data_IF_453403594054
#
_entry.id   IF_453403594054
#
_cell.length_a   1.000
_cell.length_b   1.000
_cell.length_c   1.000
_cell.angle_alpha   90.00
_cell.angle_beta   90.00
_cell.angle_gamma   90.00
#
_symmetry.space_group_name_H-M   'P 1'
#
loop_
_entity.id
_entity.type
_entity.pdbx_description
1 polymer ?
#
# COMPACT_ATOMS: atom_id res chain seq x y z
N UNK A 1 -33.34 19.42 44.40
CA UNK A 1 -34.15 18.30 43.46
C UNK A 1 -33.95 18.52 42.09
N UNK A 2 -34.78 19.35 41.06
CA UNK A 2 -35.58 19.33 40.12
C UNK A 2 -34.29 20.08 39.57
N UNK A 3 -33.40 20.85 39.87
CA UNK A 3 -31.84 21.68 39.57
C UNK A 3 -31.51 20.59 39.44
N UNK A 4 -30.74 19.55 40.34
CA UNK A 4 -29.60 18.76 39.83
C UNK A 4 -30.33 17.58 38.82
N UNK A 5 -31.60 17.07 38.79
CA UNK A 5 -32.36 16.96 37.67
C UNK A 5 -32.11 16.93 36.45
N UNK A 6 -32.13 18.25 36.23
CA UNK A 6 -32.17 19.29 34.91
C UNK A 6 -30.53 19.52 34.94
N UNK A 7 -29.19 19.73 35.44
CA UNK A 7 -28.08 19.51 35.43
C UNK A 7 -27.42 18.03 34.77
N UNK A 8 -28.01 17.17 35.39
CA UNK A 8 -27.43 15.68 35.07
C UNK A 8 -27.89 15.52 33.38
N UNK A 9 -29.64 16.12 33.26
CA UNK A 9 -30.17 15.69 31.82
C UNK A 9 -29.36 15.91 30.78
N UNK A 10 -28.69 17.71 31.25
CA UNK A 10 -27.85 18.47 30.18
C UNK A 10 -26.70 18.01 30.06
N UNK A 11 -26.02 17.46 31.23
CA UNK A 11 -24.77 16.45 30.89
C UNK A 11 -24.55 15.43 29.91
N UNK A 12 -25.70 14.54 30.32
CA UNK A 12 -26.21 13.50 29.03
C UNK A 12 -26.23 13.55 27.79
N UNK A 13 -26.97 14.81 27.37
CA UNK A 13 -27.05 15.17 25.88
C UNK A 13 -25.79 16.04 25.45
N UNK A 14 -24.71 16.33 26.48
CA UNK A 14 -23.45 17.20 25.75
C UNK A 14 -22.19 15.80 25.40
N UNK A 15 -22.68 14.23 25.90
CA UNK A 15 -21.80 13.29 25.54
C UNK A 15 -22.12 12.73 23.98
N UNK A 16 -23.36 12.95 23.47
CA UNK A 16 -23.49 12.29 22.32
C UNK A 16 -23.04 12.64 20.87
N UNK A 17 -22.42 14.17 21.06
CA UNK A 17 -21.97 14.96 19.91
C UNK A 17 -20.76 14.62 19.92
N UNK A 18 -19.57 14.02 20.89
CA UNK A 18 -18.04 13.33 20.54
C UNK A 18 -17.97 11.95 19.47
N UNK A 19 -19.21 11.40 20.23
CA UNK A 19 -19.29 9.83 19.55
C UNK A 19 -19.35 9.57 18.30
N UNK A 20 -20.30 10.36 17.62
CA UNK A 20 -20.31 10.63 15.88
C UNK A 20 -19.14 11.38 15.25
N UNK A 21 -18.48 11.83 15.60
CA UNK A 21 -17.13 12.45 15.26
C UNK A 21 -15.74 10.89 15.58
N UNK A 22 -15.98 10.27 16.39
CA UNK A 22 -14.96 9.87 16.55
C UNK A 22 -15.61 8.77 15.67
N UNK A 23 -16.56 7.99 15.23
CA UNK A 23 -17.00 7.04 14.55
C UNK A 23 -16.12 7.47 12.62
N UNK A 24 -16.90 8.75 12.77
CA UNK A 24 -16.71 9.13 11.08
C UNK A 24 -14.87 9.47 11.03
N UNK A 25 -13.97 9.59 12.00
CA UNK A 25 -12.34 9.49 11.98
C UNK A 25 -12.23 8.19 11.77
N UNK A 26 -13.09 7.16 12.71
CA UNK A 26 -12.34 5.75 12.61
C UNK A 26 -12.72 5.42 11.09
N UNK A 27 -13.82 5.66 10.45
CA UNK A 27 -14.20 5.20 8.74
C UNK A 27 -13.21 5.82 7.55
N UNK A 28 -12.82 7.44 8.26
CA UNK A 28 -12.33 7.79 7.13
C UNK A 28 -10.61 7.17 6.99
N UNK A 29 -10.29 7.11 8.61
CA UNK A 29 -8.89 6.53 8.60
C UNK A 29 -8.74 5.14 7.74
N UNK A 30 -10.09 3.89 8.00
CA UNK A 30 -10.46 2.63 7.48
C UNK A 30 -10.62 2.89 5.46
N UNK A 31 -10.96 3.59 5.02
CA UNK A 31 -11.60 4.37 3.97
C UNK A 31 -10.01 4.94 3.60
N UNK A 32 -9.20 5.43 3.97
CA UNK A 32 -7.90 5.98 3.65
C UNK A 32 -7.11 5.10 3.48
N UNK A 33 -6.89 3.65 4.65
CA UNK A 33 -6.09 2.76 4.80
C UNK A 33 -6.59 2.07 3.24
N UNK A 34 -7.90 1.76 2.93
CA UNK A 34 -8.30 0.81 1.56
C UNK A 34 -8.07 1.16 0.64
N UNK A 35 -7.70 2.63 0.20
CA UNK A 35 -6.98 3.09 -0.91
C UNK A 35 -5.36 2.90 -1.04
N UNK A 36 -4.53 2.66 -0.02
CA UNK A 36 -3.60 2.54 0.08
C UNK A 36 -3.34 1.34 -0.26
N UNK A 37 -4.00 0.16 0.65
CA UNK A 37 -3.98 -1.19 0.21
C UNK A 37 -4.26 -1.48 -1.60
N UNK A 38 -5.29 -0.92 -1.78
CA UNK A 38 -5.52 -0.95 -3.56
C UNK A 38 -4.21 -0.62 -3.91
N UNK A 39 -3.76 0.43 -4.11
CA UNK A 39 -2.41 0.91 -5.09
C UNK A 39 -1.61 -0.20 -4.92
N UNK A 40 -1.50 -1.04 -3.42
CA UNK A 40 -0.33 -2.23 -3.22
C UNK A 40 -0.72 -3.27 -4.03
N UNK A 41 -1.76 -3.95 -4.18
CA UNK A 41 -2.24 -4.37 -5.14
C UNK A 41 -2.25 -4.37 -6.31
N UNK A 42 -2.47 -2.78 -6.90
CA UNK A 42 -2.38 -2.60 -8.48
C UNK A 42 -0.96 -3.06 -8.55
N UNK A 43 -0.07 -3.05 -8.06
CA UNK A 43 1.66 -3.07 -7.82
C UNK A 43 1.53 -4.45 -7.96
N UNK A 44 1.50 -5.15 -7.20
CA UNK A 44 1.55 -6.76 -7.40
C UNK A 44 1.07 -7.70 -8.57
N UNK A 45 -0.30 -6.81 -9.02
CA UNK A 45 -0.87 -7.13 -10.36
C UNK A 45 0.09 -6.94 -11.41
N UNK A 46 1.08 -6.00 -11.91
CA UNK A 46 1.91 -5.75 -12.75
C UNK A 46 2.94 -6.65 -12.94
N UNK A 47 3.32 -7.31 -11.86
CA UNK A 47 4.50 -7.81 -11.66
C UNK A 47 4.71 -9.41 -12.18
N UNK A 48 3.89 -10.22 -12.50
CA UNK A 48 3.44 -11.48 -13.40
C UNK A 48 3.98 -10.97 -14.65
N UNK A 49 2.91 -9.13 -15.24
CA UNK A 49 3.51 -9.28 -16.69
C UNK A 49 5.04 -9.13 -16.79
N UNK A 50 5.11 -8.31 -16.09
CA UNK A 50 6.79 -7.59 -15.95
C UNK A 50 7.69 -8.90 -16.17
N UNK A 51 7.70 -9.92 -14.72
CA UNK A 51 8.38 -11.04 -14.81
C UNK A 51 8.15 -11.98 -16.17
N UNK A 52 7.09 -12.22 -16.85
CA UNK A 52 7.24 -12.79 -18.30
C UNK A 52 7.44 -12.35 -19.43
N UNK A 53 7.49 -10.66 -19.04
CA UNK A 53 8.11 -9.97 -20.17
C UNK A 53 9.96 -10.02 -20.21
N UNK A 54 10.42 -10.35 -18.94
CA UNK A 54 11.67 -10.45 -18.82
C UNK A 54 12.03 -11.60 -18.97
N UNK A 55 11.17 -12.69 -18.40
CA UNK A 55 11.46 -14.26 -19.16
C UNK A 55 11.54 -14.53 -20.22
N UNK A 56 11.44 -13.60 -21.47
CA UNK A 56 10.94 -13.67 -22.77
C UNK A 56 12.95 -13.63 -23.36
N UNK A 57 14.05 -13.19 -22.36
CA UNK A 57 14.82 -13.00 -22.88
C UNK A 57 15.74 -13.88 -21.82
N UNK A 58 16.37 -14.81 -23.06
CA UNK A 58 17.06 -15.56 -22.56
C UNK A 58 18.53 -15.87 -21.89
N UNK A 59 18.70 -14.44 -21.66
CA UNK A 59 20.27 -14.13 -20.60
C UNK A 59 20.09 -13.48 -19.29
N UNK A 60 18.95 -13.48 -19.06
CA UNK A 60 18.37 -12.81 -18.13
C UNK A 60 18.86 -13.22 -16.90
N UNK A 61 19.30 -12.91 -15.77
CA UNK A 61 19.38 -13.07 -14.36
C UNK A 61 18.42 -13.72 -13.49
N UNK A 62 18.44 -15.31 -13.58
CA UNK A 62 17.10 -15.81 -13.10
C UNK A 62 17.04 -16.00 -11.37
N UNK A 63 18.25 -15.01 -10.97
CA UNK A 63 18.29 -14.66 -9.54
C UNK A 63 17.59 -13.64 -9.21
N UNK A 64 17.90 -12.82 -9.94
CA UNK A 64 17.09 -11.52 -9.86
C UNK A 64 15.33 -11.33 -10.07
N UNK A 65 15.01 -12.17 -10.75
CA UNK A 65 13.43 -12.70 -11.46
C UNK A 65 13.25 -13.54 -9.78
N UNK A 66 13.53 -14.89 -9.69
CA UNK A 66 13.11 -15.16 -8.52
C UNK A 66 13.50 -14.26 -7.09
N UNK A 67 14.15 -13.39 -6.88
CA UNK A 67 13.70 -12.58 -5.90
C UNK A 67 12.41 -11.42 -5.89
N UNK A 68 11.98 -11.57 -7.14
CA UNK A 68 10.50 -10.65 -7.25
C UNK A 68 10.10 -11.23 -6.84
N UNK A 69 9.95 -12.53 -7.68
CA UNK A 69 8.73 -13.45 -6.91
C UNK A 69 8.58 -13.35 -5.84
N UNK A 70 9.61 -14.37 -5.33
CA UNK A 70 9.26 -14.53 -3.78
C UNK A 70 9.23 -13.22 -3.17
N UNK A 71 9.80 -11.85 -3.17
CA UNK A 71 9.28 -10.47 -2.27
C UNK A 71 7.66 -10.52 -2.78
N UNK A 72 7.04 -10.68 -4.08
CA UNK A 72 5.87 -10.38 -3.91
C UNK A 72 4.93 -11.32 -3.39
N UNK A 73 5.34 -12.42 -3.45
CA UNK A 73 4.41 -13.13 -2.27
C UNK A 73 4.27 -13.11 -1.27
N UNK A 74 5.62 -12.51 -0.56
CA UNK A 74 5.71 -12.69 0.61
C UNK A 74 4.93 -10.96 0.69
N UNK A 75 5.10 -10.05 0.20
CA UNK A 75 4.16 -8.39 -0.16
C UNK A 75 2.21 -8.88 -0.18
N UNK A 76 1.97 -10.14 -0.58
CA UNK A 76 0.54 -10.28 -1.00
C UNK A 76 0.43 -10.93 0.18
N UNK A 77 1.05 -11.96 0.44
CA UNK A 77 0.79 -12.68 2.27
C UNK A 77 0.57 -12.10 3.64
N UNK A 78 0.46 -10.70 3.60
CA UNK A 78 0.30 -10.05 4.73
C UNK A 78 -0.89 -8.75 4.48
N UNK A 79 -2.41 -8.72 5.03
CA UNK A 79 -3.22 -8.33 5.18
C UNK A 79 -3.43 -7.62 6.25
N UNK A 80 -3.66 -6.28 5.98
CA UNK A 80 -3.79 -6.19 7.53
C UNK A 80 -5.51 -5.21 7.35
N UNK A 81 -6.00 -5.64 8.44
CA UNK A 81 -7.76 -5.27 8.91
C UNK A 81 -7.60 -3.93 9.02
N UNK A 82 -8.58 -3.35 8.17
CA UNK A 82 -8.81 -1.87 7.91
C UNK A 82 -9.21 -1.75 9.30
N UNK A 83 -9.99 -2.39 10.12
CA UNK A 83 -11.00 -2.44 11.57
C UNK A 83 -10.15 -2.50 12.51
N UNK A 84 -8.38 -3.26 12.28
CA UNK A 84 -7.82 -3.24 13.03
C UNK A 84 -6.41 -2.65 13.08
N UNK A 85 -5.77 -1.88 12.67
CA UNK A 85 -4.56 -0.96 12.31
C UNK A 85 -3.25 -1.23 13.39
N UNK A 86 -3.18 -2.67 13.89
CA UNK A 86 -1.94 -2.38 14.54
C UNK A 86 -0.90 -1.75 14.34
N UNK A 87 0.35 -1.12 15.14
CA UNK A 87 1.47 -0.50 14.44
C UNK A 87 2.34 -1.97 14.35
N UNK A 88 1.84 -2.92 14.65
CA UNK A 88 2.74 -4.34 13.97
C UNK A 88 2.80 -4.68 13.18
N UNK A 89 1.24 -4.74 12.87
CA UNK A 89 0.71 -5.06 11.52
C UNK A 89 1.07 -4.16 9.98
N UNK A 90 0.78 -2.99 10.73
CA UNK A 90 1.17 -1.74 9.74
C UNK A 90 2.85 -1.71 9.71
N UNK A 91 3.60 -1.92 11.01
CA UNK A 91 5.24 -2.53 10.35
C UNK A 91 5.61 -3.50 9.47
N UNK A 92 4.71 -4.69 9.61
CA UNK A 92 4.94 -5.93 9.01
C UNK A 92 4.69 -5.81 7.72
N UNK A 93 3.70 -5.18 7.54
CA UNK A 93 2.88 -5.11 6.11
C UNK A 93 4.10 -4.17 5.30
N UNK A 94 5.06 -2.62 5.89
CA UNK A 94 5.75 -1.90 5.55
C UNK A 94 6.88 -2.54 4.97
N UNK A 95 7.04 -3.43 5.89
CA UNK A 95 8.58 -4.23 5.57
C UNK A 95 8.07 -5.00 4.53
N UNK A 96 7.19 -6.26 4.10
CA UNK A 96 7.33 -6.87 2.78
C UNK A 96 7.43 -5.87 2.01
N UNK A 97 6.67 -4.77 1.51
CA UNK A 97 6.11 -4.29 0.44
C UNK A 97 7.75 -2.97 0.57
N UNK A 98 8.53 -2.84 1.32
CA UNK A 98 9.75 -2.38 0.98
C UNK A 98 10.33 -3.43 0.66
N UNK A 99 10.36 -4.61 1.19
CA UNK A 99 11.32 -5.81 0.02
C UNK A 99 11.11 -5.92 -1.45
N UNK A 100 9.75 -6.00 -1.85
CA UNK A 100 8.97 -5.88 -2.95
C UNK A 100 9.82 -4.53 -4.06
N UNK A 101 9.87 -3.41 -3.36
CA UNK A 101 10.29 -2.12 -3.60
C UNK A 101 11.89 -2.69 -3.95
N UNK A 102 12.34 -2.91 -2.94
CA UNK A 102 13.99 -3.50 -3.29
C UNK A 102 14.31 -4.23 -4.35
N UNK A 103 13.95 -5.30 -4.64
CA UNK A 103 13.64 -6.50 -5.57
C UNK A 103 13.23 -6.02 -6.87
N UNK A 104 12.68 -4.98 -6.75
CA UNK A 104 12.09 -4.45 -7.91
C UNK A 104 12.68 -3.22 -8.57
N UNK A 105 13.62 -2.68 -7.80
CA UNK A 105 14.52 -1.88 -7.90
C UNK A 105 15.99 -2.37 -8.65
N UNK A 106 16.47 -3.76 -7.95
CA UNK A 106 17.14 -4.00 -8.48
C UNK A 106 17.08 -4.86 -9.93
N UNK A 107 15.87 -5.69 -9.93
CA UNK A 107 15.80 -5.50 -11.22
C UNK A 107 15.27 -4.52 -12.43
N UNK A 108 15.17 -3.44 -12.46
CA UNK A 108 15.38 -2.30 -13.30
C UNK A 108 16.82 -2.20 -12.89
N UNK A 109 17.97 -1.79 -12.00
CA UNK A 109 19.12 -1.41 -12.36
C UNK A 109 19.85 -2.82 -13.03
N UNK A 110 19.57 -4.00 -12.92
CA UNK A 110 19.77 -5.33 -13.59
C UNK A 110 19.34 -5.24 -15.37
N UNK A 111 18.15 -4.40 -15.80
CA UNK A 111 17.64 -4.14 -17.47
C UNK A 111 18.57 -3.22 -18.31
N UNK A 112 19.07 -2.56 -17.00
CA UNK A 112 20.64 -1.38 -18.00
C UNK A 112 21.67 -2.49 -18.61
N UNK A 113 21.55 -3.38 -18.59
CA UNK A 113 22.60 -4.44 -18.99
C UNK A 113 22.17 -5.18 -20.12
N UNK A 114 20.97 -5.07 -20.50
CA UNK A 114 20.01 -5.87 -21.80
C UNK A 114 19.45 -4.55 -22.73
N UNK A 115 20.15 -4.40 -23.37
CA UNK A 115 19.43 -3.16 -24.18
C UNK A 115 18.27 -3.85 -25.04
N UNK A 116 18.38 -4.65 -25.73
CA UNK A 116 17.01 -5.12 -26.31
C UNK A 116 15.84 -5.46 -25.23
N UNK A 117 15.86 -5.43 -24.13
CA UNK A 117 14.91 -5.32 -23.34
C UNK A 117 14.23 -4.14 -22.97
N UNK A 118 15.40 -3.75 -22.57
CA UNK A 118 14.93 -1.78 -22.11
C UNK A 118 14.14 -1.41 -23.55
N UNK A 119 14.86 -1.67 -24.70
CA UNK A 119 14.08 -1.14 -25.58
C UNK A 119 12.56 -1.59 -25.85
N UNK A 120 12.27 -2.31 -25.71
CA UNK A 120 10.69 -2.90 -25.59
C UNK A 120 10.26 -2.19 -25.02
N UNK A 121 8.83 -2.04 -25.91
CA UNK A 121 7.92 -1.31 -26.10
C UNK A 121 7.17 -1.58 -24.81
N UNK A 122 6.87 -3.51 -24.61
CA UNK A 122 5.87 -3.78 -24.00
C UNK A 122 6.98 -3.76 -22.38
N UNK A 123 7.96 -3.59 -21.87
CA UNK A 123 8.94 -3.68 -20.62
C UNK A 123 8.74 -1.56 -20.17
N UNK A 124 9.00 -1.00 -21.66
CA UNK A 124 8.57 0.61 -21.24
C UNK A 124 7.11 0.28 -20.70
N UNK A 125 6.51 0.22 -21.05
CA UNK A 125 4.96 0.39 -21.25
C UNK A 125 4.69 0.05 -19.39
N UNK A 126 5.37 -1.26 -18.76
CA UNK A 126 5.08 -1.85 -17.39
C UNK A 126 6.44 -1.15 -16.32
N UNK A 127 7.29 -0.28 -17.34
CA UNK A 127 7.97 0.13 -16.07
C UNK A 127 7.10 1.59 -15.79
N UNK A 128 6.49 2.46 -16.42
CA UNK A 128 5.88 3.28 -16.58
C UNK A 128 4.45 3.26 -15.93
N UNK A 129 3.98 2.33 -16.09
CA UNK A 129 2.70 1.85 -15.01
C UNK A 129 2.88 1.44 -13.53
N UNK A 130 4.42 0.55 -13.24
CA UNK A 130 5.27 0.67 -12.01
C UNK A 130 5.17 2.02 -11.32
N UNK A 131 6.12 3.46 -11.85
CA UNK A 131 5.90 4.18 -11.53
C UNK A 131 5.09 4.76 -11.30
N UNK A 132 4.53 4.85 -12.04
CA UNK A 132 2.68 5.46 -11.82
C UNK A 132 1.99 5.14 -10.68
N UNK A 133 2.49 3.70 -10.34
CA UNK A 133 1.64 3.30 -9.17
C UNK A 133 1.93 3.09 -8.09
N UNK A 134 3.94 3.32 -8.37
CA UNK A 134 4.34 4.41 -6.85
C UNK A 134 4.45 5.47 -6.67
N UNK A 135 4.23 6.24 -7.25
CA UNK A 135 3.95 7.66 -7.06
C UNK A 135 2.43 7.72 -6.57
N UNK A 136 1.10 6.41 -6.93
CA UNK A 136 0.07 6.97 -5.95
C UNK A 136 0.01 5.88 -4.64
N UNK A 137 0.94 5.24 -4.39
CA UNK A 137 1.26 4.49 -3.65
C UNK A 137 1.81 5.99 -2.39
N UNK A 138 3.03 6.34 -2.72
CA UNK A 138 3.03 7.34 -2.04
C UNK A 138 1.80 8.53 -1.42
N UNK A 139 1.21 9.21 -2.59
CA UNK A 139 0.39 9.81 -2.61
C UNK A 139 -1.05 9.24 -1.46
N UNK A 140 -1.21 8.21 -1.73
CA UNK A 140 -2.54 7.95 -0.65
C UNK A 140 -1.82 7.00 0.75
N UNK A 141 -0.82 7.11 0.60
CA UNK A 141 -0.26 7.00 2.20
C UNK A 141 -0.13 8.64 2.67
N UNK A 142 0.50 9.13 2.08
CA UNK A 142 0.22 10.58 2.66
C UNK A 142 -1.44 10.82 3.05
N UNK A 143 -1.93 10.56 2.08
CA UNK A 143 -3.25 10.79 2.67
C UNK A 143 -4.11 10.23 3.98
N UNK A 144 -3.32 8.97 3.70
CA UNK A 144 -3.82 7.89 5.09
C UNK A 144 -3.10 8.68 6.32
N UNK A 145 -1.83 9.01 6.36
CA UNK A 145 -1.18 9.60 7.34
C UNK A 145 -1.93 10.75 7.86
N UNK A 146 -2.38 11.60 7.00
CA UNK A 146 -3.39 12.99 7.67
C UNK A 146 -4.67 12.26 8.20
N UNK A 147 -5.07 11.42 7.60
CA UNK A 147 -6.56 10.84 8.47
C UNK A 147 -6.22 10.53 9.98
N UNK A 148 -4.95 10.49 10.14
CA UNK A 148 -4.46 9.84 11.47
C UNK A 148 -4.91 11.07 12.78
N UNK A 149 -4.59 11.72 12.02
CA UNK A 149 -4.59 13.50 12.75
C UNK A 149 -3.15 14.10 13.22
N UNK A 150 -2.87 14.93 14.12
CA UNK A 150 -1.55 15.45 14.05
C UNK A 150 -0.94 14.46 15.55
#
# INVERSE_FOLDING_TARGET
MKRLFFVLLAALTLSSCGYNTLVEQEEQVAQSWAKVETQYQRRSDLIPNLVNTVKGYADFEQETLTAVIEARAGATGITVDADNLSPEAIAQFQQAQGKLSGALSKLLVTVERYPDLKASQQFSQLQAQLEGTENRISVSRYRCNQSLGP
#
